data_IF_350019801206
#
_entry.id   IF_350019801206
#
_cell.length_a   1.000
_cell.length_b   1.000
_cell.length_c   1.000
_cell.angle_alpha   90.00
_cell.angle_beta   90.00
_cell.angle_gamma   90.00
#
_symmetry.space_group_name_H-M   'P 1'
#
loop_
_entity.id
_entity.type
_entity.pdbx_description
1 polymer ?
#
# COMPACT_ATOMS: atom_id res chain seq x y z
N UNK A 1 41.97 16.30 19.68
CA UNK A 1 41.58 15.00 19.87
C UNK A 1 41.86 14.58 18.48
N UNK A 2 43.03 13.47 18.34
CA UNK A 2 43.55 13.53 17.25
C UNK A 2 42.52 11.86 16.51
N UNK A 3 42.06 12.08 15.61
CA UNK A 3 41.63 10.49 14.78
C UNK A 3 42.17 10.14 13.77
N UNK A 4 42.62 8.95 14.09
CA UNK A 4 42.80 7.92 12.88
C UNK A 4 42.23 6.72 12.34
N UNK A 5 42.23 6.69 11.30
CA UNK A 5 41.51 5.32 10.98
C UNK A 5 42.03 4.28 10.71
N UNK A 6 41.40 3.10 11.35
CA UNK A 6 42.04 1.96 11.72
C UNK A 6 41.60 0.95 10.69
N UNK A 7 43.05 0.92 9.85
CA UNK A 7 43.44 0.39 9.02
C UNK A 7 42.91 -1.38 8.87
N UNK A 8 43.68 -1.88 9.92
CA UNK A 8 43.34 -3.20 10.52
C UNK A 8 41.68 -3.73 10.36
N UNK A 9 41.03 -2.64 10.73
CA UNK A 9 39.21 -3.08 10.88
C UNK A 9 39.57 -3.10 9.31
N UNK A 10 39.44 -2.17 8.67
CA UNK A 10 38.89 -1.86 7.20
C UNK A 10 39.40 -3.08 6.51
N UNK A 11 40.82 -3.54 6.62
CA UNK A 11 41.52 -4.80 6.07
C UNK A 11 40.43 -6.11 6.74
N UNK A 12 39.92 -6.34 7.71
CA UNK A 12 39.09 -7.50 8.16
C UNK A 12 37.45 -6.97 7.70
N UNK A 13 37.32 -6.45 7.58
CA UNK A 13 35.61 -5.61 6.70
C UNK A 13 36.04 -6.32 5.65
N UNK A 14 36.97 -5.73 4.45
CA UNK A 14 37.03 -6.36 3.21
C UNK A 14 36.93 -7.79 2.98
N UNK A 15 37.42 -8.70 3.83
CA UNK A 15 37.32 -10.45 3.68
C UNK A 15 35.97 -10.68 3.51
N UNK A 16 34.90 -9.54 3.77
CA UNK A 16 33.55 -10.00 4.15
C UNK A 16 32.85 -9.29 2.81
N UNK A 17 33.74 -8.44 1.86
CA UNK A 17 32.89 -7.59 0.78
C UNK A 17 32.27 -8.82 -0.63
N UNK A 18 31.28 -8.30 -0.69
CA UNK A 18 30.45 -9.51 -1.29
C UNK A 18 29.82 -10.89 -0.65
N UNK A 19 29.84 -10.74 0.54
CA UNK A 19 28.97 -11.66 1.16
C UNK A 19 27.41 -11.18 1.88
N UNK A 20 26.91 -11.75 1.58
CA UNK A 20 25.32 -11.35 2.87
C UNK A 20 25.69 -12.55 3.89
N UNK A 21 25.71 -12.03 5.25
CA UNK A 21 25.79 -12.58 6.13
C UNK A 21 23.80 -12.33 7.13
N UNK A 22 24.11 -13.32 7.37
CA UNK A 22 22.33 -13.65 8.05
C UNK A 22 22.66 -14.58 9.16
N UNK A 23 22.64 -13.67 11.01
CA UNK A 23 22.49 -14.11 12.04
C UNK A 23 21.28 -14.12 12.39
N UNK A 24 20.92 -15.83 12.40
CA UNK A 24 19.56 -16.32 12.95
C UNK A 24 19.55 -17.71 14.49
N UNK A 25 18.76 -17.60 14.89
CA UNK A 25 18.52 -18.32 15.61
C UNK A 25 17.67 -19.61 15.24
N UNK A 26 17.35 -19.31 13.79
CA UNK A 26 16.84 -20.65 13.56
C UNK A 26 17.72 -21.31 13.03
N UNK A 27 17.54 -23.05 13.09
CA UNK A 27 18.03 -24.47 12.46
C UNK A 27 17.56 -24.60 11.46
N UNK A 28 17.33 -24.09 10.01
CA UNK A 28 16.68 -24.37 8.99
C UNK A 28 17.79 -24.09 7.93
N UNK A 29 17.50 -24.87 6.93
CA UNK A 29 18.19 -24.38 5.38
C UNK A 29 18.54 -23.45 5.12
N UNK A 30 20.08 -23.20 4.85
CA UNK A 30 20.17 -21.87 4.11
C UNK A 30 19.69 -21.13 2.92
N UNK A 31 19.10 -22.07 1.79
CA UNK A 31 17.78 -21.45 0.65
C UNK A 31 16.72 -21.00 1.98
N UNK A 32 15.97 -21.75 2.51
CA UNK A 32 15.14 -20.99 3.33
C UNK A 32 15.02 -19.64 4.40
N UNK A 33 16.12 -20.08 4.69
CA UNK A 33 16.63 -18.95 6.02
C UNK A 33 16.57 -17.87 4.62
N UNK A 34 17.44 -17.39 3.49
CA UNK A 34 17.31 -16.63 2.64
C UNK A 34 16.04 -16.23 2.82
N UNK A 35 14.94 -17.16 2.16
CA UNK A 35 14.00 -16.94 1.67
C UNK A 35 13.03 -16.06 2.94
N UNK A 36 12.76 -16.52 4.13
CA UNK A 36 12.49 -16.05 5.00
C UNK A 36 12.93 -14.52 5.09
N UNK A 37 14.34 -14.32 5.11
CA UNK A 37 14.58 -13.16 5.11
C UNK A 37 14.07 -11.82 4.24
N UNK A 38 14.11 -12.59 2.80
CA UNK A 38 13.54 -11.79 2.05
C UNK A 38 12.16 -11.26 2.06
N UNK A 39 11.24 -11.46 2.89
CA UNK A 39 9.81 -11.45 3.46
C UNK A 39 9.93 -10.30 4.57
N UNK A 40 11.44 -9.91 4.51
CA UNK A 40 11.28 -8.49 5.22
C UNK A 40 11.30 -6.97 4.63
N UNK A 41 11.19 -6.95 3.44
CA UNK A 41 11.26 -6.63 2.33
C UNK A 41 9.51 -5.81 2.38
N UNK A 42 8.85 -7.13 2.23
CA UNK A 42 7.47 -6.67 2.33
C UNK A 42 7.22 -5.97 3.45
N UNK A 43 7.50 -6.56 4.93
CA UNK A 43 7.12 -5.90 6.25
C UNK A 43 7.82 -4.07 5.75
N UNK A 44 9.32 -4.07 4.97
CA UNK A 44 9.53 -2.35 4.90
C UNK A 44 8.49 -1.80 3.67
N UNK A 45 7.93 -1.80 3.13
CA UNK A 45 7.08 -1.79 2.21
C UNK A 45 5.73 -1.07 2.70
N UNK A 46 5.19 -2.27 3.81
CA UNK A 46 4.07 -1.98 4.50
C UNK A 46 4.30 -0.98 5.33
N UNK A 47 5.77 -0.64 6.13
CA UNK A 47 5.71 0.76 6.70
C UNK A 47 6.51 2.09 5.98
N UNK A 48 6.83 1.91 4.77
CA UNK A 48 6.87 2.98 4.04
C UNK A 48 5.37 3.00 3.40
N UNK A 49 4.84 2.11 2.78
CA UNK A 49 3.71 2.93 2.68
C UNK A 49 2.84 3.54 4.03
N UNK A 50 2.31 2.93 5.06
CA UNK A 50 2.22 3.68 6.07
C UNK A 50 2.20 5.02 6.99
N UNK A 51 3.83 5.49 5.96
CA UNK A 51 4.45 6.29 6.34
C UNK A 51 4.36 7.52 5.72
N UNK A 52 4.29 6.80 4.30
CA UNK A 52 4.02 8.04 2.99
C UNK A 52 2.17 8.70 2.76
N UNK A 53 1.92 7.36 2.97
CA UNK A 53 0.43 7.46 2.07
C UNK A 53 -0.97 7.72 3.42
N UNK A 54 -0.28 6.90 4.32
CA UNK A 54 -1.40 7.47 5.81
C UNK A 54 -0.78 7.94 6.81
N UNK A 55 -0.09 8.97 6.74
CA UNK A 55 0.74 10.11 7.43
C UNK A 55 0.94 9.43 8.53
N UNK A 56 1.34 8.23 9.10
CA UNK A 56 1.60 7.73 10.54
C UNK A 56 2.90 8.59 11.10
N UNK A 57 3.99 9.24 10.23
CA UNK A 57 4.66 10.36 10.45
C UNK A 57 4.66 11.31 9.45
N UNK A 58 4.40 12.67 10.21
CA UNK A 58 4.95 12.92 11.93
C UNK A 58 3.45 12.84 12.13
N UNK A 59 3.51 12.19 13.95
CA UNK A 59 2.43 12.01 14.90
C UNK A 59 2.18 13.20 15.46
N UNK A 60 1.56 14.44 15.29
CA UNK A 60 0.95 15.82 16.05
C UNK A 60 0.24 15.62 17.12
N UNK A 61 -0.30 13.99 18.07
CA UNK A 61 -1.22 13.72 18.63
C UNK A 61 0.20 13.09 19.63
N UNK A 62 -0.33 13.89 21.21
CA UNK A 62 0.88 13.56 22.29
C UNK A 62 0.12 12.70 23.22
N UNK A 63 -1.29 11.82 23.28
CA UNK A 63 -1.75 11.08 24.19
C UNK A 63 -1.60 9.56 23.70
N UNK A 64 -1.03 8.72 24.53
CA UNK A 64 -1.24 7.65 24.10
C UNK A 64 -2.25 7.06 23.57
N UNK A 65 -2.79 6.80 24.33
CA UNK A 65 -4.24 6.36 23.57
C UNK A 65 -4.75 6.98 22.00
N UNK A 66 -4.21 7.99 21.92
CA UNK A 66 -4.61 8.77 20.45
C UNK A 66 -3.45 8.02 19.54
N UNK A 67 -2.46 8.00 19.83
CA UNK A 67 -1.26 7.62 19.17
C UNK A 67 -1.66 5.94 18.77
N UNK A 68 -2.06 5.28 19.88
CA UNK A 68 -2.36 4.26 19.34
C UNK A 68 -3.74 3.84 18.49
N UNK A 69 -4.83 4.38 18.54
CA UNK A 69 -6.17 5.30 17.66
C UNK A 69 -5.37 5.33 16.21
N UNK A 70 -4.40 6.08 16.24
CA UNK A 70 -4.13 6.53 15.29
C UNK A 70 -3.55 5.59 14.15
N UNK A 71 -2.22 4.90 14.76
CA UNK A 71 -1.77 3.89 14.18
C UNK A 71 -2.76 2.55 14.15
N UNK A 72 -3.60 2.13 14.66
CA UNK A 72 -4.78 1.16 14.48
C UNK A 72 -5.31 1.66 13.20
N UNK A 73 -5.82 2.91 13.27
CA UNK A 73 -6.34 3.17 11.96
C UNK A 73 -5.46 3.44 10.58
N UNK A 74 -4.38 3.55 10.73
CA UNK A 74 -3.40 3.88 9.37
C UNK A 74 -2.95 1.81 9.28
N UNK A 75 -3.06 1.08 10.77
CA UNK A 75 -2.97 -0.24 9.85
C UNK A 75 -4.09 -0.67 9.23
N UNK A 76 -5.26 -0.89 10.14
CA UNK A 76 -6.64 -1.35 9.36
C UNK A 76 -6.66 -0.68 7.92
N UNK A 77 -6.39 0.53 7.66
CA UNK A 77 -6.32 1.15 6.06
C UNK A 77 -5.75 -0.07 5.55
N UNK A 78 -4.30 0.65 5.67
CA UNK A 78 -3.15 -0.97 5.04
C UNK A 78 -4.00 -1.86 4.96
N UNK A 79 -4.24 -2.58 5.87
CA UNK A 79 -4.88 -4.13 5.38
C UNK A 79 -6.36 -3.99 4.53
N UNK A 80 -6.94 -2.84 4.55
CA UNK A 80 -7.85 -2.69 3.61
C UNK A 80 -7.25 -2.73 1.88
N UNK A 81 -6.89 -2.07 1.81
CA UNK A 81 -5.69 -1.88 0.50
C UNK A 81 -4.77 -3.02 0.06
N UNK A 82 -4.45 -3.79 1.43
CA UNK A 82 -3.70 -5.45 1.10
C UNK A 82 -4.82 -6.21 0.52
N UNK A 83 -6.24 -6.34 0.57
CA UNK A 83 -6.99 -6.80 0.29
C UNK A 83 -7.34 -6.53 -1.05
N UNK A 84 -7.67 -5.40 -1.59
CA UNK A 84 -7.63 -5.11 -2.34
C UNK A 84 -6.89 -5.58 -3.91
N UNK A 85 -5.47 -5.26 -3.03
CA UNK A 85 -4.13 -6.08 -4.04
C UNK A 85 -4.61 -7.03 -4.63
N UNK A 86 -4.78 -7.88 -3.64
CA UNK A 86 -4.96 -9.79 -3.72
C UNK A 86 -6.01 -9.88 -4.40
N UNK A 87 -7.21 -8.77 -4.45
CA UNK A 87 -8.36 -8.75 -5.44
C UNK A 87 -7.87 -8.62 -6.65
N UNK A 88 -6.59 -8.20 -6.84
CA UNK A 88 -6.29 -7.56 -8.34
C UNK A 88 -5.08 -8.56 -8.72
N UNK A 89 -5.25 -9.41 -8.27
CA UNK A 89 -4.30 -10.06 -8.85
C UNK A 89 -2.48 -10.06 -8.13
N UNK A 90 -2.10 -8.88 -7.29
CA UNK A 90 -1.06 -8.35 -6.72
C UNK A 90 -0.20 -8.04 -8.24
N UNK A 91 -0.93 -7.49 -9.24
CA UNK A 91 -0.59 -6.89 -10.70
C UNK A 91 -0.35 -5.64 -10.72
N UNK A 92 -0.54 -4.41 -9.37
CA UNK A 92 -0.09 -3.39 -9.08
C UNK A 92 -0.08 -2.90 -7.70
N UNK A 93 1.05 -2.16 -7.48
CA UNK A 93 1.43 -1.82 -5.60
C UNK A 93 0.36 -1.17 -5.59
N UNK A 94 0.43 -1.19 -3.85
CA UNK A 94 -0.68 -0.09 -2.77
C UNK A 94 -0.27 0.96 -3.40
N UNK A 95 0.36 2.01 -3.34
CA UNK A 95 0.91 2.72 -3.85
C UNK A 95 -0.05 3.15 -5.15
N UNK A 96 -0.23 2.68 -6.15
CA UNK A 96 -0.65 2.68 -7.69
C UNK A 96 -2.06 3.18 -7.10
N UNK A 97 -2.63 2.08 -6.31
CA UNK A 97 -3.98 1.88 -6.54
C UNK A 97 -4.73 3.00 -5.31
N UNK A 98 -3.73 3.82 -4.30
CA UNK A 98 -4.38 4.49 -3.52
C UNK A 98 -4.39 5.93 -4.28
N UNK A 99 -3.49 6.04 -5.10
CA UNK A 99 -3.50 7.34 -5.98
C UNK A 99 -4.19 7.30 -7.37
N UNK A 100 -4.69 6.06 -7.50
CA UNK A 100 -5.70 6.09 -8.88
C UNK A 100 -6.82 5.97 -8.25
N UNK A 101 -7.30 5.25 -6.89
CA UNK A 101 -8.59 6.03 -6.15
C UNK A 101 -8.93 7.31 -5.79
N UNK A 102 -7.50 8.07 -5.16
CA UNK A 102 -7.81 9.39 -4.67
C UNK A 102 -8.01 10.26 -6.06
N UNK A 103 -7.85 9.55 -7.59
CA UNK A 103 -7.46 10.57 -8.80
C UNK A 103 -8.87 10.05 -9.74
N UNK A 104 -9.98 9.19 -8.89
CA UNK A 104 -11.02 8.83 -9.72
C UNK A 104 -12.07 9.98 -9.07
N UNK A 105 -12.02 11.17 -9.45
CA UNK A 105 -12.81 11.93 -9.22
C UNK A 105 -14.14 12.23 -9.98
N UNK A 106 -15.02 12.94 -9.80
CA UNK A 106 -16.67 12.44 -10.52
C UNK A 106 -16.99 14.17 -10.40
N UNK A 107 -17.72 14.55 -11.40
CA UNK A 107 -18.07 16.23 -11.35
C UNK A 107 -19.98 15.38 -11.35
N UNK A 108 -20.48 16.08 -10.44
CA UNK A 108 -22.15 16.05 -10.68
C UNK A 108 -22.56 17.04 -11.33
N UNK A 109 -23.28 16.36 -12.34
CA UNK A 109 -24.31 17.30 -13.55
C UNK A 109 -25.83 17.28 -12.57
N UNK A 110 -25.88 18.88 -12.41
CA UNK A 110 -27.45 19.20 -11.75
C UNK A 110 -28.24 18.39 -12.75
N UNK A 111 -28.89 16.99 -12.06
CA UNK A 111 -30.84 16.22 -12.87
C UNK A 111 -29.74 15.53 -13.74
N UNK A 112 -28.66 15.30 -14.31
CA UNK A 112 -28.48 14.24 -15.23
C UNK A 112 -27.37 13.38 -15.00
N UNK A 113 -26.51 13.54 -14.05
CA UNK A 113 -25.84 12.43 -13.97
C UNK A 113 -24.41 13.13 -12.98
N UNK A 114 -23.27 12.04 -13.17
CA UNK A 114 -21.94 12.19 -13.22
C UNK A 114 -21.35 11.85 -14.21
N UNK A 115 -20.33 12.76 -14.57
CA UNK A 115 -18.98 12.48 -15.03
C UNK A 115 -17.99 12.32 -14.69
N UNK A 116 -17.27 11.30 -14.95
CA UNK A 116 -16.02 11.01 -14.61
C UNK A 116 -14.56 12.11 -15.18
N UNK A 117 -14.29 12.36 -13.83
CA UNK A 117 -12.77 13.35 -14.36
C UNK A 117 -11.55 12.12 -14.26
N UNK A 118 -11.29 11.59 -14.67
CA UNK A 118 -10.10 10.48 -14.54
C UNK A 118 -9.90 9.25 -15.85
N UNK A 119 -9.26 9.58 -16.36
CA UNK A 119 -8.96 8.30 -17.82
C UNK A 119 -8.99 6.86 -17.34
N UNK A 120 -9.32 6.14 -18.37
CA UNK A 120 -8.94 5.02 -18.22
C UNK A 120 -7.97 4.10 -18.35
N UNK A 121 -7.63 3.18 -17.01
CA UNK A 121 -6.21 2.83 -17.29
C UNK A 121 -6.60 1.29 -17.14
N UNK A 122 -5.66 -0.24 -17.25
CA UNK A 122 -5.63 -0.90 -17.10
C UNK A 122 -5.95 -1.07 -15.61
N UNK A 123 -5.70 -0.54 -14.36
CA UNK A 123 -6.09 -0.52 -13.03
C UNK A 123 -7.67 -0.33 -12.94
N UNK A 124 -7.94 0.84 -14.05
CA UNK A 124 -9.49 1.30 -13.46
C UNK A 124 -9.96 0.29 -14.03
N UNK A 125 -9.62 -0.45 -15.43
CA UNK A 125 -10.51 -1.87 -15.71
C UNK A 125 -10.09 -2.75 -14.98
N UNK A 126 -9.80 -3.32 -14.19
CA UNK A 126 -9.48 -4.14 -13.31
C UNK A 126 -10.25 -4.24 -11.90
N UNK A 127 -10.14 -2.92 -11.48
CA UNK A 127 -10.91 -2.38 -10.73
C UNK A 127 -12.45 -2.35 -10.61
N UNK A 128 -12.99 -2.18 -11.96
CA UNK A 128 -14.29 -2.16 -12.38
C UNK A 128 -14.93 -3.87 -12.83
N UNK A 129 -14.03 -4.80 -13.01
CA UNK A 129 -14.11 -6.23 -13.41
C UNK A 129 -13.94 -6.84 -11.86
N UNK A 130 -13.19 -6.67 -11.16
CA UNK A 130 -12.86 -6.68 -9.51
C UNK A 130 -14.26 -6.73 -8.57
N UNK A 131 -14.98 -5.46 -8.96
CA UNK A 131 -16.15 -4.93 -8.38
C UNK A 131 -17.05 -4.94 -8.45
N UNK A 132 -17.37 -5.53 -10.28
CA UNK A 132 -18.29 -5.43 -11.16
C UNK A 132 -19.01 -4.06 -10.98
N UNK A 133 -18.63 -2.67 -10.82
CA UNK A 133 -19.04 -1.86 -10.94
C UNK A 133 -18.44 -0.86 -12.03
N UNK A 134 -18.75 -0.11 -12.87
CA UNK A 134 -18.80 0.93 -14.03
C UNK A 134 -18.77 2.53 -13.59
N UNK A 135 -18.15 3.23 -13.53
CA UNK A 135 -17.98 4.41 -13.61
C UNK A 135 -17.17 4.97 -14.64
N UNK A 136 -16.63 4.66 -15.64
CA UNK A 136 -15.96 5.32 -16.94
C UNK A 136 -17.00 5.51 -18.33
N UNK A 137 -18.21 5.84 -18.13
CA UNK A 137 -18.87 6.24 -18.80
C UNK A 137 -18.93 7.90 -18.62
N UNK A 138 -19.31 8.11 -20.13
CA UNK A 138 -19.21 9.70 -20.38
C UNK A 138 -20.17 10.54 -19.30
N UNK A 139 -21.38 9.87 -18.96
CA UNK A 139 -22.12 10.38 -18.17
C UNK A 139 -23.04 9.25 -17.59
N UNK A 140 -22.76 9.50 -16.53
CA UNK A 140 -23.55 7.83 -15.41
C UNK A 140 -24.87 8.80 -14.49
N UNK A 141 -25.87 8.10 -14.87
CA UNK A 141 -27.11 8.78 -14.72
C UNK A 141 -27.19 8.50 -13.00
N UNK A 142 -28.28 9.31 -12.33
CA UNK A 142 -28.34 9.52 -11.11
C UNK A 142 -28.87 7.99 -10.71
N UNK A 143 -29.68 7.46 -11.35
CA UNK A 143 -29.69 6.15 -11.19
C UNK A 143 -29.44 4.85 -10.96
N UNK A 144 -28.04 4.89 -11.65
CA UNK A 144 -27.01 3.62 -11.89
C UNK A 144 -26.07 4.22 -10.96
N UNK A 145 -26.05 5.39 -10.70
CA UNK A 145 -24.82 5.86 -9.17
C UNK A 145 -25.84 5.12 -7.96
N UNK A 146 -27.21 5.65 -7.95
CA UNK A 146 -27.87 4.98 -7.10
C UNK A 146 -27.92 3.69 -7.15
N UNK A 147 -27.18 2.68 -7.94
CA UNK A 147 -27.80 1.44 -8.07
C UNK A 147 -26.26 0.42 -7.39
N UNK A 148 -25.00 1.18 -8.04
CA UNK A 148 -23.90 0.84 -7.51
C UNK A 148 -23.88 1.42 -5.83
N UNK A 149 -24.59 2.29 -5.41
CA UNK A 149 -24.51 2.55 -3.99
C UNK A 149 -25.20 1.68 -3.01
N UNK A 150 -26.38 1.12 -3.56
CA UNK A 150 -27.14 0.42 -3.27
C UNK A 150 -26.73 -1.07 -2.99
N UNK A 151 -25.88 -1.65 -4.19
CA UNK A 151 -24.77 -2.71 -4.03
C UNK A 151 -23.73 -2.77 -3.17
N UNK A 152 -23.16 -2.09 -2.60
CA UNK A 152 -22.58 -1.87 -1.31
C UNK A 152 -23.47 -1.99 0.03
N UNK A 153 -24.55 -1.44 0.24
CA UNK A 153 -25.36 -1.91 1.54
C UNK A 153 -26.34 -3.19 1.11
N UNK A 154 -26.13 -3.76 0.38
CA UNK A 154 -26.81 -4.87 0.47
C UNK A 154 -25.31 -5.84 0.95
N UNK A 155 -25.50 -6.47 2.33
CA UNK A 155 -25.12 -7.44 2.93
C UNK A 155 -25.96 -8.40 2.17
N UNK A 156 -24.22 -9.17 2.05
CA UNK A 156 -24.71 -11.30 1.34
C UNK A 156 -24.63 -11.68 2.78
#
# INVERSE_FOLDING_TARGET
MHFSIDEAAIQKEAQYDGFYGLCTNLESDPLELIRINHQRWEIEESFRVMKSEFKSRPVYVKKDCRIEAHFLTCFLALLMYRIVEKKLDERFTCPDIIQTLRDMRMMELSGEGYIPLYERTDLTDKLHEAFSFRTDYEIIPTKNMKKILKQTKKTK
#
